data_IF_289334565672
#
_entry.id   IF_289334565672
#
_cell.length_a   1.000
_cell.length_b   1.000
_cell.length_c   1.000
_cell.angle_alpha   90.00
_cell.angle_beta   90.00
_cell.angle_gamma   90.00
#
_symmetry.space_group_name_H-M   'P 1'
#
loop_
_entity.id
_entity.type
_entity.pdbx_description
1 polymer ?
#
# COMPACT_ATOMS: atom_id res chain seq x y z
N UNK A 1 -55.15 -22.25 5.16
CA UNK A 1 -53.65 -22.67 5.18
C UNK A 1 -52.61 -22.51 3.95
N UNK A 2 -52.23 -21.52 3.73
CA UNK A 2 -51.08 -21.45 2.49
C UNK A 2 -49.94 -20.55 3.71
N UNK A 3 -48.73 -20.72 3.50
CA UNK A 3 -47.43 -21.53 2.49
C UNK A 3 -46.43 -20.48 2.12
N UNK A 4 -45.83 -20.27 3.19
CA UNK A 4 -45.00 -19.13 3.14
C UNK A 4 -43.65 -19.42 2.50
N UNK A 5 -43.18 -19.32 1.47
CA UNK A 5 -42.36 -19.75 0.73
C UNK A 5 -41.04 -19.32 1.10
N UNK A 6 -40.09 -19.45 2.05
CA UNK A 6 -38.75 -19.32 2.41
C UNK A 6 -37.84 -18.63 0.92
N UNK A 7 -37.16 -17.68 0.74
CA UNK A 7 -36.33 -16.87 -0.51
C UNK A 7 -35.41 -17.88 0.33
N UNK A 8 -34.81 -18.15 -1.06
CA UNK A 8 -33.56 -18.90 -1.33
C UNK A 8 -32.31 -18.07 -0.78
N UNK A 9 -31.52 -18.30 0.32
CA UNK A 9 -30.12 -17.61 1.01
C UNK A 9 -29.22 -17.20 -0.44
N UNK A 10 -28.77 -16.06 -0.87
CA UNK A 10 -27.85 -15.82 -1.90
C UNK A 10 -26.61 -15.92 -1.32
N UNK A 11 -25.86 -17.23 -2.21
CA UNK A 11 -24.89 -17.15 -1.88
C UNK A 11 -23.86 -16.14 -2.32
N UNK A 12 -23.09 -15.76 -1.42
CA UNK A 12 -22.25 -14.78 -1.36
C UNK A 12 -21.75 -14.54 -2.65
N UNK A 13 -21.79 -13.47 -4.07
CA UNK A 13 -21.06 -13.69 -5.24
C UNK A 13 -19.77 -13.13 -4.73
N UNK A 14 -18.79 -14.70 -5.90
CA UNK A 14 -17.27 -14.40 -5.33
C UNK A 14 -17.20 -12.82 -6.27
N UNK A 15 -15.85 -12.28 -5.78
CA UNK A 15 -15.59 -11.06 -6.05
C UNK A 15 -15.21 -10.77 -8.05
N UNK A 16 -15.25 -12.01 -8.10
CA UNK A 16 -15.21 -11.82 -9.57
C UNK A 16 -16.64 -11.90 -10.45
N UNK A 17 -17.65 -12.02 -10.19
CA UNK A 17 -19.00 -11.92 -11.13
C UNK A 17 -19.79 -10.38 -10.51
N UNK A 18 -19.09 -9.69 -9.46
CA UNK A 18 -19.89 -8.44 -9.43
C UNK A 18 -18.62 -7.61 -10.47
N UNK A 19 -19.37 -6.53 -11.57
CA UNK A 19 -18.76 -6.42 -12.84
C UNK A 19 -17.80 -5.04 -12.27
N UNK A 20 -16.56 -5.03 -11.30
CA UNK A 20 -15.94 -4.12 -10.33
C UNK A 20 -14.67 -4.23 -11.57
N UNK A 21 -14.61 -5.26 -12.16
CA UNK A 21 -13.52 -5.45 -13.31
C UNK A 21 -13.35 -4.97 -14.90
N UNK A 22 -14.44 -4.19 -14.83
CA UNK A 22 -14.50 -3.67 -16.23
C UNK A 22 -13.86 -2.30 -16.75
N UNK A 23 -13.00 -1.97 -15.74
CA UNK A 23 -11.77 -1.08 -16.45
C UNK A 23 -10.66 -2.03 -16.58
N UNK A 24 -10.46 -3.09 -17.38
CA UNK A 24 -9.69 -3.98 -17.35
C UNK A 24 -8.60 -4.08 -18.74
N UNK A 25 -8.86 -2.67 -19.55
CA UNK A 25 -8.19 -3.13 -21.26
C UNK A 25 -7.41 -1.58 -21.52
N UNK A 26 -6.71 -1.13 -20.47
CA UNK A 26 -6.19 0.22 -20.77
C UNK A 26 -4.90 0.29 -20.16
N UNK A 27 -4.11 -0.85 -18.95
CA UNK A 27 -3.01 -0.33 -18.62
C UNK A 27 -1.74 -1.38 -18.10
N UNK A 28 -2.67 -2.66 -18.22
CA UNK A 28 -2.00 -4.12 -17.73
C UNK A 28 -1.79 -5.23 -18.47
N UNK A 29 -0.80 -5.56 -19.00
CA UNK A 29 -0.44 -6.76 -19.73
C UNK A 29 -0.85 -8.31 -19.04
N UNK A 30 -1.12 -9.12 -19.95
CA UNK A 30 -2.03 -10.56 -19.42
C UNK A 30 -1.05 -11.21 -18.35
N UNK A 31 -1.90 -11.04 -17.04
CA UNK A 31 -0.84 -11.59 -15.87
C UNK A 31 -1.11 -11.02 -14.64
N UNK A 32 -0.88 -9.43 -14.66
CA UNK A 32 -0.74 -8.47 -13.63
C UNK A 32 -2.53 -8.65 -12.84
N UNK A 33 -2.80 -9.04 -11.65
CA UNK A 33 -3.83 -8.60 -11.04
C UNK A 33 -3.71 -7.40 -10.50
N UNK A 34 -5.19 -6.64 -10.79
CA UNK A 34 -5.55 -4.98 -10.71
C UNK A 34 -5.25 -4.96 -9.68
N UNK A 35 -4.59 -3.82 -9.16
CA UNK A 35 -3.88 -3.56 -7.63
C UNK A 35 -4.15 -2.14 -7.49
N UNK A 36 -4.16 -1.37 -7.03
CA UNK A 36 -4.05 -0.23 -6.84
C UNK A 36 -3.61 0.79 -5.22
N UNK A 37 -2.26 0.41 -5.26
CA UNK A 37 -1.46 0.40 -3.87
C UNK A 37 -2.41 2.26 -3.39
N UNK A 38 -2.25 1.89 -2.02
CA UNK A 38 -2.80 2.29 -1.55
C UNK A 38 -1.47 3.20 -0.85
N UNK A 39 -1.02 3.80 -0.26
CA UNK A 39 0.13 4.22 0.05
C UNK A 39 0.13 5.67 1.28
N UNK A 40 0.80 4.74 2.71
CA UNK A 40 0.92 6.39 3.30
C UNK A 40 2.25 6.09 4.00
N UNK A 41 3.25 7.49 3.82
CA UNK A 41 4.64 7.39 4.71
C UNK A 41 4.21 8.48 5.89
N UNK A 42 4.48 7.95 6.90
CA UNK A 42 4.38 8.80 7.92
C UNK A 42 5.64 9.09 8.95
N UNK A 43 6.40 10.61 9.01
CA UNK A 43 7.49 11.19 9.00
C UNK A 43 7.54 11.93 10.17
N UNK A 44 8.69 12.21 10.88
CA UNK A 44 9.17 13.26 11.44
C UNK A 44 8.99 14.11 10.80
N UNK A 45 8.49 14.98 11.05
CA UNK A 45 8.43 16.70 10.61
C UNK A 45 9.86 17.21 9.93
N UNK A 46 10.89 16.98 11.37
CA UNK A 46 11.65 17.97 10.93
C UNK A 46 12.95 17.32 9.96
N UNK A 47 12.39 16.41 9.61
CA UNK A 47 12.93 15.81 8.33
C UNK A 47 12.82 16.29 7.33
N UNK A 48 13.51 17.68 6.76
CA UNK A 48 13.54 18.07 6.16
C UNK A 48 13.98 17.56 4.64
N UNK A 49 14.01 18.13 3.77
CA UNK A 49 14.22 17.59 1.48
C UNK A 49 15.15 17.03 2.11
N UNK A 50 16.76 17.87 2.70
CA UNK A 50 17.64 17.49 2.45
C UNK A 50 18.21 15.93 3.29
N UNK A 51 17.38 15.36 4.60
CA UNK A 51 17.57 14.36 4.95
C UNK A 51 16.55 13.34 4.66
N UNK A 52 15.43 13.52 3.93
CA UNK A 52 14.65 12.78 3.24
C UNK A 52 14.00 13.73 2.04
N UNK A 53 14.46 13.26 0.86
CA UNK A 53 13.88 13.61 -0.42
C UNK A 53 12.69 12.64 -0.85
N UNK A 54 11.84 13.69 -0.25
CA UNK A 54 10.07 13.02 -0.50
C UNK A 54 10.24 12.54 -1.71
N UNK A 55 10.18 13.84 -2.75
CA UNK A 55 9.85 13.69 -3.62
C UNK A 55 10.70 12.50 -4.86
N UNK A 56 11.87 12.37 -4.79
CA UNK A 56 12.50 11.37 -5.70
C UNK A 56 11.90 9.95 -5.20
N UNK A 57 12.09 9.66 -3.57
CA UNK A 57 11.38 8.89 -3.09
C UNK A 57 9.88 8.26 -3.85
N UNK A 58 9.15 9.42 -3.50
CA UNK A 58 7.78 8.88 -4.29
C UNK A 58 8.11 8.12 -5.82
N UNK A 59 8.44 8.91 -6.76
CA UNK A 59 8.79 8.61 -8.00
C UNK A 59 9.22 6.89 -8.34
N UNK A 60 9.99 6.64 -7.49
CA UNK A 60 10.27 6.04 -7.06
C UNK A 60 10.05 4.09 -6.75
N UNK A 61 9.23 4.85 -5.56
CA UNK A 61 8.79 3.73 -5.01
C UNK A 61 7.29 3.39 -5.84
N UNK A 62 6.64 4.44 -6.10
CA UNK A 62 5.07 3.84 -7.36
C UNK A 62 5.59 2.80 -8.03
N UNK A 63 6.61 2.69 -8.83
CA UNK A 63 7.26 1.88 -9.89
C UNK A 63 7.80 0.25 -9.18
N UNK A 64 8.41 0.22 -7.96
CA UNK A 64 8.68 -0.43 -7.26
C UNK A 64 7.95 -1.31 -6.52
N UNK A 65 6.65 -0.90 -6.10
CA UNK A 65 5.60 -1.41 -5.42
C UNK A 65 4.77 -2.24 -6.60
N UNK A 66 4.63 -1.57 -7.36
CA UNK A 66 3.73 -1.65 -8.74
C UNK A 66 4.44 -3.47 -9.50
N UNK A 67 5.66 -3.49 -8.92
CA UNK A 67 6.56 -4.35 -9.79
C UNK A 67 6.38 -5.86 -8.87
N UNK A 68 6.76 -5.34 -7.38
CA UNK A 68 6.75 -6.46 -6.36
C UNK A 68 5.21 -7.26 -6.14
N UNK A 69 4.77 -6.06 -6.17
CA UNK A 69 3.23 -6.51 -5.58
C UNK A 69 2.75 -7.06 -7.44
N UNK A 70 3.27 -7.50 -8.22
CA UNK A 70 2.66 -7.12 -9.42
C UNK A 70 1.45 -6.60 -9.87
N UNK A 71 1.35 -6.15 -9.73
CA UNK A 71 -0.11 -4.60 -9.69
C UNK A 71 -0.41 -4.26 -10.83
N UNK A 72 -1.57 -3.85 -11.02
CA UNK A 72 -1.55 -3.13 -12.29
C UNK A 72 -2.88 -1.87 -12.07
N UNK A 73 -2.44 -0.72 -12.13
CA UNK A 73 -2.73 0.74 -11.95
C UNK A 73 -2.34 1.60 -11.22
N UNK A 74 -3.03 2.46 -11.11
CA UNK A 74 -2.74 3.57 -9.88
C UNK A 74 -2.08 3.47 -9.12
N UNK A 75 -1.09 3.80 -8.53
CA UNK A 75 -0.47 3.65 -7.34
C UNK A 75 -1.12 5.43 -6.67
N UNK A 76 -1.11 5.34 -5.16
CA UNK A 76 -1.72 6.30 -4.48
C UNK A 76 -0.37 6.51 -3.54
N UNK A 77 0.12 8.17 -3.46
CA UNK A 77 1.13 7.84 -2.01
C UNK A 77 0.95 8.94 -1.30
N UNK A 78 0.74 9.45 -0.15
CA UNK A 78 0.37 10.14 0.96
C UNK A 78 1.91 10.43 1.51
N UNK A 79 2.26 11.36 2.08
CA UNK A 79 3.17 11.65 3.06
C UNK A 79 2.38 12.64 4.37
N UNK A 80 2.77 12.34 5.40
CA UNK A 80 1.99 12.54 6.39
C UNK A 80 3.23 13.37 7.63
N UNK A 81 3.09 14.34 7.62
CA UNK A 81 4.17 15.00 8.81
C UNK A 81 3.60 14.55 10.18
N UNK A 82 4.29 14.01 11.34
CA UNK A 82 4.41 14.25 12.81
C UNK A 82 5.00 15.36 13.07
N UNK A 83 4.57 15.94 14.24
CA UNK A 83 5.01 16.99 14.82
C UNK A 83 6.17 16.09 15.45
N UNK A 84 6.17 15.27 16.16
CA UNK A 84 7.03 14.19 17.32
C UNK A 84 6.81 12.75 16.75
N UNK A 85 7.42 12.40 17.14
CA UNK A 85 8.30 10.55 17.31
C UNK A 85 8.67 9.89 18.09
N UNK A 86 8.90 9.29 18.63
CA UNK A 86 9.33 8.26 19.68
C UNK A 86 9.50 6.78 19.57
N UNK A 87 10.87 6.87 19.91
CA UNK A 87 11.34 5.57 20.00
C UNK A 87 12.41 4.74 21.22
N UNK A 88 11.27 3.70 21.42
CA UNK A 88 11.73 3.14 22.76
C UNK A 88 11.90 4.32 23.84
N UNK A 89 10.87 5.57 23.97
CA UNK A 89 10.26 6.35 25.03
C UNK A 89 11.41 8.01 24.63
N UNK A 90 12.26 7.46 23.80
CA UNK A 90 13.16 9.06 23.46
C UNK A 90 12.78 9.14 21.88
N UNK A 91 13.03 11.12 22.26
CA UNK A 91 12.05 11.52 20.78
C UNK A 91 13.27 10.90 19.76
N UNK A 92 13.00 10.53 18.75
CA UNK A 92 13.76 9.90 16.90
C UNK A 92 13.12 10.11 16.26
N UNK A 93 13.95 10.99 15.17
CA UNK A 93 13.52 10.77 13.94
C UNK A 93 13.01 9.35 12.99
N UNK A 94 11.80 9.45 13.07
CA UNK A 94 11.31 8.13 12.14
C UNK A 94 10.55 8.50 10.68
N UNK A 95 10.30 7.16 10.09
CA UNK A 95 9.96 7.08 9.04
C UNK A 95 9.25 5.68 9.15
N UNK A 96 7.47 5.65 8.37
CA UNK A 96 6.79 4.24 8.52
C UNK A 96 6.24 3.99 7.53
N UNK A 97 6.36 3.31 6.52
CA UNK A 97 5.62 3.15 5.42
C UNK A 97 4.58 1.65 4.98
N UNK A 98 3.14 2.26 5.14
CA UNK A 98 2.42 1.22 4.92
C UNK A 98 1.93 1.10 3.50
N UNK A 99 1.83 0.01 3.45
CA UNK A 99 1.55 -0.42 1.89
C UNK A 99 0.52 -1.72 1.58
N UNK A 100 -0.99 -0.52 1.27
CA UNK A 100 -2.23 -1.35 1.22
C UNK A 100 -1.88 -1.20 0.41
N UNK A 101 -2.80 -3.03 -0.23
CA UNK A 101 -2.96 -3.22 -1.39
C UNK A 101 -4.74 -4.46 -1.44
N UNK A 102 -4.73 -4.61 -2.58
CA UNK A 102 -6.41 -5.78 -2.30
C UNK A 102 -5.46 -6.79 -2.20
N UNK A 103 -6.48 -7.91 -1.59
CA UNK A 103 -6.14 -9.08 -1.28
C UNK A 103 -5.18 -10.00 -2.14
N UNK A 104 -5.03 -11.51 -1.90
CA UNK A 104 -4.38 -12.41 -2.61
C UNK A 104 -3.02 -12.19 -3.04
N UNK A 105 -2.49 -11.26 -2.55
CA UNK A 105 -0.72 -11.48 -2.08
C UNK A 105 -0.27 -12.61 -0.93
N UNK A 106 0.81 -13.47 -1.05
CA UNK A 106 1.41 -14.48 -0.08
C UNK A 106 1.72 -13.73 0.81
N UNK A 107 2.24 -14.30 2.16
CA UNK A 107 2.80 -13.38 3.17
C UNK A 107 4.25 -13.40 2.45
N UNK A 108 4.97 -14.32 1.97
CA UNK A 108 6.16 -14.27 1.23
C UNK A 108 6.25 -13.11 0.15
N UNK A 109 5.26 -13.08 -0.50
CA UNK A 109 5.32 -12.08 -1.53
C UNK A 109 5.37 -10.48 -0.45
N UNK A 110 4.44 -10.32 0.37
CA UNK A 110 4.32 -9.02 1.12
C UNK A 110 5.83 -8.99 1.95
N UNK A 111 6.72 -9.85 2.54
CA UNK A 111 7.60 -9.73 3.31
C UNK A 111 9.06 -9.29 2.20
N UNK A 112 9.05 -9.58 0.82
CA UNK A 112 10.00 -9.10 0.00
C UNK A 112 9.49 -8.02 -0.54
N UNK A 113 8.33 -7.29 -0.79
CA UNK A 113 7.98 -6.10 -0.72
C UNK A 113 7.88 -5.01 0.53
N UNK A 114 8.30 -5.63 1.34
CA UNK A 114 8.62 -4.79 2.91
C UNK A 114 9.73 -4.33 2.81
N UNK A 115 11.13 -5.69 2.69
CA UNK A 115 12.39 -5.49 2.07
C UNK A 115 12.78 -4.68 1.55
N UNK A 116 12.13 -4.33 -0.06
CA UNK A 116 12.81 -3.75 -1.04
C UNK A 116 12.58 -2.34 -0.89
N UNK A 117 10.97 -2.36 -0.06
CA UNK A 117 10.58 -0.83 0.48
C UNK A 117 11.90 -0.34 1.14
N UNK A 118 11.89 -1.32 2.66
CA UNK A 118 13.29 -0.53 3.14
C UNK A 118 13.97 -0.31 2.83
N UNK A 119 14.63 -1.01 1.62
CA UNK A 119 16.15 -0.73 0.95
C UNK A 119 16.02 0.67 0.13
N UNK A 120 14.69 0.85 -0.76
CA UNK A 120 14.51 2.19 -1.53
C UNK A 120 14.67 3.07 -0.29
N UNK A 121 13.79 3.00 1.44
CA UNK A 121 13.87 4.58 1.93
C UNK A 121 15.22 4.44 2.57
N UNK A 122 16.12 3.48 2.78
CA UNK A 122 17.94 3.28 2.81
C UNK A 122 18.55 4.19 1.73
N UNK A 123 17.68 4.68 0.91
CA UNK A 123 18.94 5.34 -0.56
C UNK A 123 18.32 6.85 -0.16
N UNK A 124 16.91 6.76 0.10
CA UNK A 124 16.15 8.23 0.23
C UNK A 124 16.58 8.78 1.63
N UNK A 125 16.33 8.41 2.54
CA UNK A 125 17.02 8.83 4.18
C UNK A 125 17.79 8.92 4.06
N UNK A 126 18.73 9.97 4.49
CA UNK A 126 20.16 10.43 4.52
C UNK A 126 20.94 9.54 5.78
N UNK A 127 21.59 8.80 5.30
CA UNK A 127 22.43 7.78 6.07
C UNK A 127 22.99 8.44 7.48
N UNK A 128 22.03 9.33 8.21
CA UNK A 128 22.57 9.45 9.95
C UNK A 128 22.12 8.01 10.22
N UNK A 129 22.92 7.69 11.57
CA UNK A 129 22.53 6.54 12.34
C UNK A 129 21.21 6.86 13.32
N UNK A 130 20.37 7.38 13.06
CA UNK A 130 19.32 8.22 13.84
C UNK A 130 17.89 8.22 13.07
N UNK A 131 17.37 8.09 12.04
CA UNK A 131 16.14 7.50 11.44
C UNK A 131 16.00 6.27 11.66
N UNK A 132 15.10 5.75 12.40
CA UNK A 132 14.37 4.57 12.40
C UNK A 132 13.12 4.45 11.28
N UNK A 133 13.37 3.59 10.73
CA UNK A 133 12.57 3.62 9.55
C UNK A 133 11.47 1.78 9.72
N UNK A 134 10.49 1.51 9.10
CA UNK A 134 9.51 0.49 9.18
C UNK A 134 8.61 0.39 7.75
N UNK A 135 8.21 -0.68 7.60
CA UNK A 135 7.28 -1.25 6.32
C UNK A 135 6.11 -2.02 6.78
N UNK A 136 5.21 -1.75 6.67
CA UNK A 136 3.59 -2.52 6.48
C UNK A 136 3.24 -3.10 5.36
N UNK A 137 3.26 -4.08 4.97
CA UNK A 137 2.59 -4.62 3.86
C UNK A 137 1.03 -5.24 4.50
N UNK A 138 0.15 -4.64 4.28
CA UNK A 138 -1.60 -4.78 4.61
C UNK A 138 -2.13 -5.36 3.34
N UNK A 139 -3.33 -5.79 3.98
CA UNK A 139 -4.76 -6.54 2.65
C UNK A 139 -5.51 -4.74 3.10
N UNK A 140 -6.15 -4.44 1.92
CA UNK A 140 -7.03 -3.38 1.61
C UNK A 140 -8.40 -3.98 2.62
N UNK A 141 -9.47 -3.59 3.19
CA UNK A 141 -10.89 -4.30 3.47
C UNK A 141 -11.76 -4.22 2.13
N UNK A 142 -12.47 -5.34 2.08
CA UNK A 142 -13.22 -6.03 1.23
C UNK A 142 -14.57 -4.53 0.30
N UNK A 143 -14.61 -3.52 1.59
CA UNK A 143 -15.13 -2.28 1.59
C UNK A 143 -14.58 -1.57 0.99
N UNK A 144 -12.90 -1.55 0.52
CA UNK A 144 -12.82 -0.36 0.13
C UNK A 144 -12.58 -0.23 -1.87
N UNK A 145 -13.43 0.79 -2.23
CA UNK A 145 -13.99 1.40 -3.20
C UNK A 145 -12.74 2.76 -3.80
N UNK A 146 -12.79 2.85 -5.02
CA UNK A 146 -12.11 3.86 -5.82
C UNK A 146 -13.19 4.23 -6.82
N UNK A 147 -13.47 5.33 -6.99
CA UNK A 147 -13.74 6.22 -8.27
C UNK A 147 -12.74 7.31 -8.62
N UNK A 148 -12.52 7.19 -9.97
CA UNK A 148 -11.41 7.80 -10.59
C UNK A 148 -12.19 8.50 -11.58
#
# INVERSE_FOLDING_TARGET
MTGVTASPCRRPRTPRENGWYAHRATIGGAGAEPSMPHITVDYTERLDDTLFDRRAFAKELDPLVVTESHSAGVGKIFFRPAPLTFVSGEEHPYVHVTVALLPNRSPAQKARLSDAVLALLGRYVAGGPHVVTSVEVRDLPDSYRLRG
#
